data_IF_997838549761
#
_entry.id   IF_997838549761
#
_cell.length_a   1.000
_cell.length_b   1.000
_cell.length_c   1.000
_cell.angle_alpha   90.00
_cell.angle_beta   90.00
_cell.angle_gamma   90.00
#
_symmetry.space_group_name_H-M   'P 1'
#
loop_
_entity.id
_entity.type
_entity.pdbx_description
1 polymer ?
#
# COMPACT_ATOMS: atom_id res chain seq x y z
N UNK A 1 12.18 -0.49 -35.93
CA UNK A 1 11.69 0.57 -35.39
C UNK A 1 10.62 -0.26 -34.19
N UNK A 2 11.56 0.01 -32.51
CA UNK A 2 10.82 -0.44 -31.82
C UNK A 2 10.12 0.65 -31.23
N UNK A 3 9.08 0.88 -30.77
CA UNK A 3 8.40 1.55 -29.58
C UNK A 3 9.45 1.69 -28.10
N UNK A 4 9.39 2.57 -27.97
CA UNK A 4 10.50 3.12 -26.58
C UNK A 4 9.28 2.90 -25.22
N UNK A 5 9.02 1.76 -24.72
CA UNK A 5 8.93 1.56 -22.82
C UNK A 5 8.55 3.08 -22.63
N UNK A 6 8.01 3.78 -22.14
CA UNK A 6 8.25 4.26 -21.37
C UNK A 6 8.03 3.80 -19.63
N UNK A 7 9.06 3.40 -18.88
CA UNK A 7 9.52 3.69 -17.62
C UNK A 7 8.66 4.44 -17.01
N UNK A 8 8.42 4.15 -16.16
CA UNK A 8 7.44 5.29 -15.07
C UNK A 8 8.84 6.11 -14.48
N UNK A 9 8.86 7.28 -14.81
CA UNK A 9 9.74 8.05 -15.04
C UNK A 9 9.76 8.61 -13.10
N UNK A 10 8.86 8.24 -12.76
CA UNK A 10 8.38 8.82 -11.11
C UNK A 10 9.58 8.16 -9.67
N UNK A 11 10.26 7.19 -10.35
CA UNK A 11 11.22 6.53 -9.55
C UNK A 11 12.48 7.45 -9.25
N UNK A 12 13.03 7.82 -10.63
CA UNK A 12 14.55 8.43 -10.88
C UNK A 12 14.21 10.27 -10.69
N UNK A 13 13.17 10.51 -10.52
CA UNK A 13 12.99 11.98 -10.17
C UNK A 13 13.07 12.49 -8.93
N UNK A 14 13.67 11.37 -8.54
CA UNK A 14 13.75 11.88 -6.68
C UNK A 14 14.98 12.37 -6.16
N UNK A 15 16.03 11.64 -6.55
CA UNK A 15 17.79 12.39 -6.43
C UNK A 15 17.78 14.00 -6.52
N UNK A 16 16.86 14.32 -7.57
CA UNK A 16 17.24 16.24 -7.81
C UNK A 16 16.10 16.91 -6.47
N UNK A 17 15.09 16.82 -6.05
CA UNK A 17 14.27 16.85 -5.38
C UNK A 17 14.86 17.03 -3.68
N UNK A 18 15.36 15.92 -3.45
CA UNK A 18 15.66 15.53 -2.32
C UNK A 18 17.62 16.44 -2.09
N UNK A 19 17.95 17.10 -2.83
CA UNK A 19 19.05 17.98 -3.14
C UNK A 19 18.84 19.52 -2.44
N UNK A 20 17.69 19.68 -3.06
CA UNK A 20 17.26 21.16 -2.68
C UNK A 20 16.60 21.22 -1.26
N UNK A 21 16.18 20.49 -0.64
CA UNK A 21 15.13 20.12 0.69
C UNK A 21 16.27 19.81 2.00
N UNK A 22 17.55 20.11 2.41
CA UNK A 22 18.48 19.62 2.68
C UNK A 22 18.54 20.39 4.12
N UNK A 23 17.52 20.58 5.16
CA UNK A 23 18.12 20.86 6.38
C UNK A 23 17.13 20.81 7.43
N UNK A 24 15.20 20.23 7.07
CA UNK A 24 14.75 19.83 8.05
C UNK A 24 14.04 18.43 8.34
N UNK A 25 13.95 17.74 9.08
CA UNK A 25 13.37 16.72 8.70
C UNK A 25 11.95 17.31 8.35
N UNK A 26 11.03 16.33 7.74
CA UNK A 26 9.99 17.01 7.39
C UNK A 26 8.51 16.52 8.71
N UNK A 27 8.34 16.99 9.51
CA UNK A 27 7.54 16.62 10.67
C UNK A 27 5.58 16.46 10.32
N UNK A 28 5.15 16.31 11.06
CA UNK A 28 3.28 15.99 10.80
C UNK A 28 3.06 15.95 12.20
N UNK A 29 2.20 16.46 12.73
CA UNK A 29 0.98 15.87 13.49
C UNK A 29 -0.14 15.23 13.78
N UNK A 30 -0.16 14.39 13.65
CA UNK A 30 -1.36 13.38 13.38
C UNK A 30 -2.96 13.64 14.78
N UNK A 31 -3.54 14.33 14.55
CA UNK A 31 -4.63 14.88 15.45
C UNK A 31 -5.75 13.38 16.16
N UNK A 32 -5.81 12.96 16.79
CA UNK A 32 -6.64 11.61 16.92
C UNK A 32 -8.24 12.24 17.37
N UNK A 33 -9.42 11.78 16.97
CA UNK A 33 -10.66 12.41 16.61
C UNK A 33 -11.45 11.48 18.00
N UNK A 34 -11.87 12.12 18.64
CA UNK A 34 -12.86 11.03 19.66
C UNK A 34 -13.71 10.14 19.66
N UNK A 35 -13.68 8.65 19.52
CA UNK A 35 -14.40 7.82 18.43
C UNK A 35 -16.10 8.28 19.43
N UNK A 36 -16.98 7.21 18.71
CA UNK A 36 -18.25 7.62 19.03
C UNK A 36 -18.56 7.02 20.35
N UNK A 37 -19.60 7.35 20.94
CA UNK A 37 -19.67 7.16 22.84
C UNK A 37 -20.04 5.59 22.79
N UNK A 38 -18.89 5.23 24.14
CA UNK A 38 -19.35 4.14 24.59
C UNK A 38 -17.99 2.94 23.74
N UNK A 39 -16.94 3.25 22.95
CA UNK A 39 -15.78 3.18 22.46
C UNK A 39 -14.56 3.69 22.99
N UNK A 40 -13.93 2.66 23.54
CA UNK A 40 -12.45 3.39 23.59
C UNK A 40 -11.44 3.97 22.56
N UNK A 41 -10.22 4.68 23.01
CA UNK A 41 -9.32 5.46 22.14
C UNK A 41 -9.04 4.22 21.77
N UNK A 42 -8.39 3.31 22.22
CA UNK A 42 -7.02 2.07 21.96
C UNK A 42 -7.87 1.15 20.65
N UNK A 43 -8.91 0.92 21.45
CA UNK A 43 -9.84 -0.40 20.85
C UNK A 43 -10.24 0.44 19.05
N UNK A 44 -10.52 1.87 19.49
CA UNK A 44 -10.93 2.21 17.84
C UNK A 44 -10.04 2.38 17.11
N UNK A 45 -8.71 2.49 17.44
CA UNK A 45 -7.56 3.00 16.64
C UNK A 45 -6.82 1.96 16.46
N UNK A 46 -6.80 1.22 17.30
CA UNK A 46 -6.06 -0.72 16.77
C UNK A 46 -7.19 -1.67 16.36
N UNK A 47 -8.67 -0.60 15.53
CA UNK A 47 -9.47 -1.28 15.27
C UNK A 47 -8.76 -1.52 13.71
N UNK A 48 -8.78 -2.65 13.01
CA UNK A 48 -7.88 -3.25 11.48
C UNK A 48 -9.00 -2.94 10.20
N UNK A 49 -8.28 -2.26 9.00
CA UNK A 49 -9.30 -1.62 8.28
C UNK A 49 -8.20 -3.37 7.07
N UNK A 50 -7.31 -3.35 6.59
CA UNK A 50 -6.60 -3.97 5.79
C UNK A 50 -5.61 -5.22 6.78
N UNK A 51 -5.94 -5.67 7.79
CA UNK A 51 -4.99 -6.60 8.60
C UNK A 51 -4.24 -5.41 9.35
N UNK A 52 -4.35 -4.18 8.97
CA UNK A 52 -3.42 -3.46 9.60
C UNK A 52 -4.14 -2.41 10.59
N UNK A 53 -3.44 -1.97 11.96
CA UNK A 53 -4.29 -1.43 12.70
C UNK A 53 -4.63 0.10 12.22
N UNK A 54 -5.52 1.11 12.77
CA UNK A 54 -6.29 2.09 11.69
C UNK A 54 -4.90 3.38 11.85
N UNK A 55 -4.79 3.77 13.11
CA UNK A 55 -3.46 4.17 13.49
C UNK A 55 -2.09 4.19 12.92
N UNK A 56 -1.77 2.63 12.60
CA UNK A 56 -0.65 2.54 11.93
C UNK A 56 -0.50 2.59 10.94
N UNK A 57 -1.81 2.40 9.85
CA UNK A 57 -2.15 2.46 8.65
C UNK A 57 -1.90 3.99 8.39
N UNK A 58 -2.17 4.70 8.62
CA UNK A 58 -2.06 6.74 8.97
C UNK A 58 -0.80 6.75 8.72
N UNK A 59 0.26 6.20 10.05
CA UNK A 59 1.47 6.05 10.36
C UNK A 59 2.43 6.00 8.94
N UNK A 60 2.16 4.67 8.58
CA UNK A 60 2.83 4.18 7.24
C UNK A 60 2.73 4.98 6.03
N UNK A 61 1.36 5.36 5.99
CA UNK A 61 0.88 6.29 4.94
C UNK A 61 1.69 7.57 4.08
N UNK A 62 1.76 8.15 5.94
CA UNK A 62 2.60 9.65 6.38
C UNK A 62 4.14 9.07 5.50
N UNK A 63 4.46 7.82 6.52
CA UNK A 63 6.23 7.68 6.56
C UNK A 63 6.35 7.56 4.65
N UNK A 64 5.29 6.72 4.03
CA UNK A 64 5.68 6.79 2.81
C UNK A 64 5.05 7.91 1.87
N UNK A 65 5.04 8.80 2.23
CA UNK A 65 4.21 9.97 1.92
C UNK A 65 5.67 11.23 1.92
N UNK A 66 6.91 10.59 2.61
CA UNK A 66 7.55 11.46 2.91
C UNK A 66 7.84 12.20 4.50
N UNK A 67 7.07 12.15 5.50
CA UNK A 67 7.21 12.32 6.64
C UNK A 67 8.34 11.17 7.57
N UNK A 68 8.67 11.69 8.16
CA UNK A 68 10.17 11.52 9.43
C UNK A 68 9.56 11.62 10.83
N UNK A 69 9.14 12.45 11.38
CA UNK A 69 8.28 12.73 12.42
C UNK A 69 7.34 13.03 12.69
N UNK A 70 6.52 12.05 13.58
CA UNK A 70 5.16 12.04 13.45
C UNK A 70 4.74 12.30 14.86
N UNK A 71 3.98 13.34 15.44
CA UNK A 71 3.48 13.56 17.13
C UNK A 71 1.80 13.17 16.68
N UNK A 72 1.89 12.32 17.67
CA UNK A 72 0.36 12.18 17.51
C UNK A 72 -0.16 12.39 18.85
N UNK A 73 -1.35 13.36 18.28
CA UNK A 73 -1.51 14.15 19.30
C UNK A 73 -3.17 13.99 19.57
N UNK A 74 -3.74 13.63 21.33
CA UNK A 74 -4.86 13.82 21.81
C UNK A 74 -5.27 14.24 23.02
N UNK A 75 -5.91 15.16 23.25
CA UNK A 75 -5.82 16.23 24.77
C UNK A 75 -6.32 15.37 25.51
N UNK A 76 -6.92 14.38 25.28
CA UNK A 76 -7.25 13.45 26.92
C UNK A 76 -7.06 12.32 26.91
N UNK A 77 -5.66 11.98 26.39
CA UNK A 77 -4.79 11.17 26.22
C UNK A 77 -4.62 9.97 27.75
N UNK A 78 -5.72 8.71 27.98
CA UNK A 78 -5.14 8.48 29.13
C UNK A 78 -3.60 7.56 29.53
N UNK A 79 -3.15 7.51 30.17
CA UNK A 79 -1.58 6.18 30.21
C UNK A 79 -2.75 5.34 29.80
N UNK A 80 -3.79 4.45 30.01
CA UNK A 80 -3.95 2.96 29.46
C UNK A 80 -4.12 2.97 27.99
N UNK A 81 -4.59 3.79 27.64
CA UNK A 81 -4.85 3.95 26.02
C UNK A 81 -2.91 4.10 25.42
N UNK A 82 -2.61 5.31 25.83
CA UNK A 82 -0.99 5.14 25.64
C UNK A 82 -0.01 3.63 25.64
N UNK A 83 -0.41 3.06 26.54
CA UNK A 83 0.15 1.48 26.91
C UNK A 83 -0.14 0.36 25.61
N UNK A 84 -1.58 0.37 25.80
CA UNK A 84 -2.04 -0.34 24.52
C UNK A 84 -1.72 0.44 23.02
N UNK A 85 -1.39 1.64 22.52
CA UNK A 85 -1.17 1.93 21.81
C UNK A 85 0.47 2.34 21.12
N UNK A 86 0.84 1.63 22.10
CA UNK A 86 2.57 1.37 22.71
C UNK A 86 3.17 0.69 21.51
N UNK A 87 2.53 -0.62 21.33
CA UNK A 87 2.85 -1.84 20.44
C UNK A 87 3.17 -1.18 18.70
N UNK A 88 2.16 0.33 18.48
CA UNK A 88 2.53 0.66 17.25
C UNK A 88 4.04 1.06 16.71
N UNK A 89 4.69 1.64 17.88
CA UNK A 89 5.88 1.96 18.47
C UNK A 89 7.06 0.85 17.89
N UNK A 90 6.34 -0.24 18.52
CA UNK A 90 7.55 -1.08 17.72
C UNK A 90 7.22 -2.33 16.94
N UNK A 91 6.62 -2.16 15.92
CA UNK A 91 6.12 -2.46 14.66
C UNK A 91 7.76 -2.74 13.83
N UNK A 92 7.87 -3.63 12.88
CA UNK A 92 9.33 -3.68 12.08
C UNK A 92 8.79 -2.72 11.10
N UNK A 93 7.86 -2.25 10.49
CA UNK A 93 7.81 -1.70 9.50
C UNK A 93 7.84 -0.12 9.39
N UNK A 94 7.63 0.18 10.44
CA UNK A 94 7.89 1.90 11.41
C UNK A 94 8.86 2.08 11.19
N UNK A 95 9.43 2.65 10.10
CA UNK A 95 10.50 3.94 10.30
C UNK A 95 10.74 4.86 10.82
N UNK A 96 9.20 5.85 10.74
CA UNK A 96 9.41 7.36 11.48
C UNK A 96 9.29 7.35 12.54
N UNK A 97 10.21 8.49 13.30
CA UNK A 97 10.19 8.67 14.90
C UNK A 97 8.27 9.10 15.47
N UNK A 98 8.14 8.52 16.42
CA UNK A 98 6.79 8.78 16.64
C UNK A 98 6.67 9.28 18.55
N UNK A 99 5.99 10.40 18.38
CA UNK A 99 5.88 11.39 19.66
C UNK A 99 4.55 11.42 20.39
N UNK A 100 4.37 11.33 21.53
CA UNK A 100 2.68 11.40 22.00
C UNK A 100 2.66 13.06 22.40
N UNK A 101 1.76 14.04 22.21
CA UNK A 101 1.36 15.20 22.64
C UNK A 101 -0.80 15.20 23.35
N UNK A 102 -0.33 15.35 24.47
CA UNK A 102 -1.55 15.66 25.03
C UNK A 102 -2.06 16.92 25.70
N UNK A 103 -1.19 17.89 25.92
CA UNK A 103 -1.26 19.09 26.42
C UNK A 103 -1.54 20.20 25.46
N UNK A 104 -2.35 21.17 25.11
CA UNK A 104 -2.15 22.33 24.18
C UNK A 104 -1.57 23.43 24.05
N UNK A 105 -0.87 23.23 24.90
CA UNK A 105 0.11 24.08 25.13
C UNK A 105 1.51 23.69 24.43
N UNK A 106 1.77 22.38 24.97
CA UNK A 106 2.90 21.47 24.02
C UNK A 106 2.41 21.53 22.49
N UNK A 107 1.25 21.20 22.28
CA UNK A 107 1.06 21.43 20.81
C UNK A 107 1.11 22.22 19.93
N UNK A 108 0.81 23.36 21.24
CA UNK A 108 1.06 24.41 20.10
C UNK A 108 2.69 24.95 19.80
N UNK A 109 3.36 24.67 20.54
CA UNK A 109 5.06 25.06 20.59
C UNK A 109 5.42 24.47 19.45
N UNK A 110 4.97 22.75 19.44
CA UNK A 110 5.21 21.57 18.34
C UNK A 110 4.88 22.14 16.80
N UNK A 111 3.82 22.91 16.67
CA UNK A 111 3.28 23.31 15.44
C UNK A 111 4.09 24.54 14.82
N UNK A 112 4.89 25.07 16.08
CA UNK A 112 5.37 26.46 15.85
C UNK A 112 6.81 26.22 15.26
N UNK A 113 6.99 24.77 15.50
CA UNK A 113 8.64 24.50 14.90
C UNK A 113 8.62 24.77 13.37
N UNK A 114 9.77 24.75 12.93
CA UNK A 114 9.93 24.89 11.17
C UNK A 114 10.07 23.23 10.81
N UNK A 115 10.01 22.43 11.83
CA UNK A 115 10.36 21.18 11.12
C UNK A 115 9.12 20.16 10.99
N UNK A 116 8.03 20.89 11.45
CA UNK A 116 6.39 20.18 11.33
C UNK A 116 5.87 21.39 9.85
N UNK A 117 5.50 20.39 9.47
CA UNK A 117 4.84 21.27 7.87
C UNK A 117 3.55 20.61 7.83
N UNK A 118 2.99 19.24 8.12
CA UNK A 118 1.73 19.40 8.36
C UNK A 118 0.98 18.89 9.92
N UNK A 119 -0.40 19.22 9.50
CA UNK A 119 -1.41 18.70 10.67
C UNK A 119 -2.28 17.86 9.62
N UNK A 120 -2.83 16.77 10.31
CA UNK A 120 -3.45 15.20 9.62
C UNK A 120 -4.51 15.39 10.59
N UNK A 121 -5.68 15.09 9.74
CA UNK A 121 -7.03 14.49 10.57
C UNK A 121 -6.71 12.85 10.51
N UNK A 122 -6.60 12.61 12.01
CA UNK A 122 -6.67 11.17 12.33
C UNK A 122 -7.76 10.33 11.72
N UNK A 123 -8.98 11.14 11.97
CA UNK A 123 -10.47 10.30 11.67
C UNK A 123 -10.49 10.05 10.27
N UNK A 124 -9.26 10.11 8.81
CA UNK A 124 -9.39 9.88 8.08
C UNK A 124 -7.82 9.35 7.32
N UNK A 125 -8.74 7.99 6.33
CA UNK A 125 -7.68 7.38 6.57
C UNK A 125 -6.69 7.92 4.86
N UNK A 126 -5.48 8.37 5.59
CA UNK A 126 -4.19 8.69 4.58
C UNK A 126 -3.88 8.56 3.23
N UNK A 127 -3.54 9.13 1.97
CA UNK A 127 -2.90 8.48 1.45
C UNK A 127 -1.40 8.73 1.06
N UNK A 128 -0.75 8.23 0.80
CA UNK A 128 0.67 8.25 0.30
C UNK A 128 1.09 9.23 -0.64
N UNK A 129 0.09 9.30 -1.95
CA UNK A 129 -0.02 10.03 -2.79
C UNK A 129 -0.02 11.19 -2.55
N UNK A 130 -0.99 12.06 -1.69
CA UNK A 130 -1.93 13.40 -1.51
C UNK A 130 -0.84 13.75 -0.51
N UNK A 131 -0.26 12.94 0.42
CA UNK A 131 0.63 13.36 1.12
C UNK A 131 1.88 13.90 0.57
N UNK A 132 2.42 13.44 -0.32
CA UNK A 132 3.73 13.14 -1.25
C UNK A 132 3.14 14.57 -2.27
N UNK A 133 2.10 14.85 -2.59
CA UNK A 133 1.73 15.69 -3.61
C UNK A 133 1.94 17.23 -2.89
N UNK A 134 0.90 17.28 -1.53
CA UNK A 134 0.85 18.30 -0.38
C UNK A 134 2.94 18.69 0.02
N UNK A 135 3.60 17.97 0.06
CA UNK A 135 5.21 18.35 0.53
C UNK A 135 5.52 18.82 -0.80
N UNK A 136 5.25 17.86 -1.71
CA UNK A 136 6.28 18.71 -2.84
C UNK A 136 5.69 20.00 -3.48
N UNK A 137 4.41 20.41 -2.59
CA UNK A 137 3.64 22.02 -3.43
C UNK A 137 3.18 21.86 -4.44
N UNK A 138 2.58 20.69 -4.92
CA UNK A 138 1.73 20.74 -6.12
C UNK A 138 0.16 20.55 -5.90
N UNK A 139 -0.48 21.29 -6.18
CA UNK A 139 -1.73 21.60 -5.85
C UNK A 139 -2.84 21.41 -6.96
N UNK A 140 -2.45 20.73 -7.75
CA UNK A 140 -3.06 20.19 -8.68
C UNK A 140 -4.44 19.65 -8.81
N UNK A 141 -4.78 19.18 -7.45
CA UNK A 141 -6.14 18.84 -7.06
C UNK A 141 -7.31 20.63 -6.80
N UNK A 142 -8.14 21.24 -7.30
CA UNK A 142 -9.53 21.89 -7.06
C UNK A 142 -10.54 20.96 -6.26
N UNK A 143 -9.96 19.69 -5.52
CA UNK A 143 -10.70 19.04 -4.68
C UNK A 143 -9.88 18.59 -3.35
N UNK A 144 -8.97 18.90 -3.25
CA UNK A 144 -8.03 18.49 -2.20
C UNK A 144 -8.74 19.11 -0.44
N UNK A 145 -9.10 18.36 0.19
CA UNK A 145 -9.47 18.38 1.69
C UNK A 145 -7.96 19.51 2.16
N UNK A 146 -7.32 19.99 1.94
CA UNK A 146 -6.29 20.86 1.96
C UNK A 146 -6.18 22.19 2.51
N UNK A 147 -5.88 22.40 3.73
CA UNK A 147 -5.99 24.44 4.09
C UNK A 147 -4.84 24.84 4.56
N UNK A 148 -4.11 25.81 4.29
CA UNK A 148 -3.15 26.26 4.99
C UNK A 148 -2.75 27.83 5.49
N UNK A 149 -2.69 27.38 6.89
CA UNK A 149 -2.43 28.39 8.44
C UNK A 149 -1.07 28.71 8.36
N UNK A 150 -1.83 29.52 9.14
CA UNK A 150 -0.37 30.61 9.23
C UNK A 150 -0.01 30.17 11.02
N UNK A 151 1.59 29.58 11.08
CA UNK A 151 1.74 29.07 12.38
C UNK A 151 1.84 30.29 13.12
N UNK A 152 1.04 31.27 13.01
CA UNK A 152 1.27 32.18 14.16
C UNK A 152 -0.27 32.13 14.78
N UNK A 153 -1.16 31.60 14.69
CA UNK A 153 -2.69 31.07 14.60
C UNK A 153 -2.54 29.84 15.32
N UNK A 154 -0.97 29.20 15.47
CA UNK A 154 -0.63 27.83 16.32
C UNK A 154 -1.49 27.41 17.53
N UNK A 155 -1.60 28.43 18.67
CA UNK A 155 -2.09 28.47 19.53
C UNK A 155 -3.55 28.49 19.68
N UNK A 156 -4.01 28.88 18.59
CA UNK A 156 -5.54 28.69 18.30
C UNK A 156 -5.98 27.95 17.82
N UNK A 157 -5.28 27.12 16.72
CA UNK A 157 -5.39 25.79 16.61
C UNK A 157 -5.93 24.67 17.56
N UNK A 158 -4.45 25.10 18.62
CA UNK A 158 -4.17 24.18 19.40
C UNK A 158 -5.46 24.11 20.53
N UNK A 159 -5.78 25.38 20.78
CA UNK A 159 -7.28 25.81 21.79
C UNK A 159 -8.34 24.89 20.96
N UNK A 160 -8.50 25.22 19.97
CA UNK A 160 -9.96 25.08 19.14
C UNK A 160 -9.74 23.58 18.21
N UNK A 161 -8.77 22.61 18.53
CA UNK A 161 -8.88 21.31 18.01
C UNK A 161 -9.51 20.63 18.89
N UNK A 162 -10.86 20.56 19.06
CA UNK A 162 -11.53 19.52 19.77
C UNK A 162 -11.95 18.67 18.83
N UNK A 163 -13.05 19.57 17.66
CA UNK A 163 -13.17 18.46 16.19
C UNK A 163 -12.72 19.07 14.95
N UNK A 164 -11.96 18.26 14.27
CA UNK A 164 -11.58 18.42 13.26
C UNK A 164 -12.25 18.99 12.14
N UNK A 165 -13.11 20.27 12.28
CA UNK A 165 -14.43 20.77 11.30
C UNK A 165 -13.86 21.36 10.47
N UNK A 166 -13.99 20.78 9.38
CA UNK A 166 -13.64 21.84 7.96
C UNK A 166 -13.77 23.14 8.10
N UNK A 167 -15.48 23.75 8.43
CA UNK A 167 -15.71 25.21 8.24
C UNK A 167 -14.27 26.09 9.43
N UNK A 168 -14.37 25.78 10.18
CA UNK A 168 -13.17 26.20 11.27
C UNK A 168 -12.07 26.73 10.54
N UNK A 169 -11.47 26.05 9.40
CA UNK A 169 -10.33 25.76 9.17
C UNK A 169 -10.30 26.76 7.63
N UNK A 170 -11.24 27.25 6.91
CA UNK A 170 -11.54 27.37 5.98
C UNK A 170 -11.52 28.83 6.68
N UNK A 171 -11.62 29.42 7.64
CA UNK A 171 -11.64 30.52 8.11
C UNK A 171 -10.61 30.57 8.62
N UNK A 172 -9.18 30.06 9.29
CA UNK A 172 -8.15 30.27 9.61
C UNK A 172 -7.36 30.31 8.19
N UNK A 173 -7.30 29.91 7.11
CA UNK A 173 -7.10 30.18 5.88
C UNK A 173 -6.15 31.09 5.33
N UNK A 174 -4.92 30.90 4.84
CA UNK A 174 -3.49 32.40 4.17
C UNK A 174 -3.99 32.65 3.40
N UNK A 175 -3.69 33.76 2.87
CA UNK A 175 -2.97 34.04 1.11
C UNK A 175 -1.80 33.91 1.05
N UNK A 176 -0.48 33.79 1.67
CA UNK A 176 0.33 33.35 1.64
C UNK A 176 0.83 32.23 2.39
N UNK A 177 1.49 31.23 1.14
CA UNK A 177 1.84 29.72 1.33
C UNK A 177 3.50 29.58 1.56
N UNK A 178 4.16 31.16 2.01
CA UNK A 178 5.41 30.97 2.85
C UNK A 178 5.61 30.67 3.96
N UNK A 179 6.13 29.40 4.34
CA UNK A 179 5.79 29.23 5.60
C UNK A 179 4.60 28.98 6.45
N UNK A 180 3.76 27.82 5.75
CA UNK A 180 2.22 27.50 6.30
C UNK A 180 2.38 26.41 6.77
N UNK A 181 1.57 26.34 7.70
CA UNK A 181 1.34 24.53 7.94
C UNK A 181 0.37 24.28 7.07
N UNK A 182 0.28 22.87 6.41
CA UNK A 182 -0.65 22.54 5.83
C UNK A 182 -1.41 21.31 6.57
N UNK A 183 -2.94 21.59 6.47
CA UNK A 183 -4.24 21.08 7.31
C UNK A 183 -4.46 19.80 6.39
N UNK A 184 -4.55 18.46 6.69
CA UNK A 184 -4.83 17.58 5.73
C UNK A 184 -5.87 16.83 6.56
N UNK A 185 -7.45 17.68 6.10
CA UNK A 185 -8.81 17.23 6.62
C UNK A 185 -9.34 15.74 6.22
N UNK A 186 -8.36 15.53 5.00
CA UNK A 186 -9.05 14.06 4.50
C UNK A 186 -10.41 14.73 3.58
N UNK A 187 -10.56 13.60 2.93
CA UNK A 187 -11.98 13.92 2.13
C UNK A 187 -12.88 13.16 2.60
N UNK A 188 -14.52 13.69 2.66
CA UNK A 188 -15.21 12.96 3.58
C UNK A 188 -15.54 11.65 3.34
N UNK A 189 -15.33 10.53 2.00
CA UNK A 189 -14.93 9.49 1.71
C UNK A 189 -13.83 8.78 2.62
N UNK A 190 -12.94 9.14 2.79
CA UNK A 190 -12.01 8.72 3.67
C UNK A 190 -12.10 8.63 5.10
N UNK A 191 -12.93 9.64 5.84
CA UNK A 191 -13.45 9.67 7.25
C UNK A 191 -13.99 8.28 7.96
N UNK A 192 -13.69 7.98 9.12
CA UNK A 192 -13.88 6.87 9.90
C UNK A 192 -14.51 7.62 10.75
N UNK A 193 -16.04 7.52 10.94
CA UNK A 193 -16.96 8.09 12.03
C UNK A 193 -17.61 7.31 12.89
N UNK A 194 -18.08 5.92 12.26
CA UNK A 194 -19.00 4.91 12.62
C UNK A 194 -18.14 3.45 12.59
N UNK A 195 -18.00 2.92 13.39
CA UNK A 195 -17.67 1.48 13.28
C UNK A 195 -18.01 0.72 11.54
N UNK A 196 -18.64 0.99 11.12
CA UNK A 196 -19.44 0.58 9.60
C UNK A 196 -18.16 1.33 8.96
N UNK A 197 -17.91 2.21 9.05
CA UNK A 197 -16.91 2.73 7.68
C UNK A 197 -15.39 2.45 7.67
N UNK A 198 -14.67 1.25 8.99
CA UNK A 198 -14.32 0.45 9.15
C UNK A 198 -14.42 -0.29 7.20
N UNK A 199 -15.22 -0.46 7.41
CA UNK A 199 -15.93 -1.64 6.14
C UNK A 199 -16.12 -0.93 5.12
N UNK A 200 -16.21 0.19 4.81
CA UNK A 200 -16.58 1.25 3.72
C UNK A 200 -14.77 1.24 3.10
N UNK A 201 -14.06 1.64 4.63
CA UNK A 201 -12.81 1.96 3.99
C UNK A 201 -11.91 0.70 3.16
N UNK A 202 -12.12 -0.49 4.09
CA UNK A 202 -11.40 -2.22 3.72
C UNK A 202 -11.84 -2.04 2.04
N UNK A 203 -12.72 -1.80 1.24
CA UNK A 203 -13.72 -2.28 0.43
C UNK A 203 -12.83 -0.68 -0.62
N UNK A 204 -12.50 0.27 -0.04
CA UNK A 204 -12.19 1.38 -0.86
C UNK A 204 -10.43 0.90 -0.89
N UNK A 205 -9.93 0.41 0.05
CA UNK A 205 -8.94 0.27 -0.19
C UNK A 205 -8.11 -0.97 -0.81
N UNK A 206 -9.03 -1.93 -1.12
CA UNK A 206 -9.18 -3.00 -2.04
C UNK A 206 -9.26 -2.67 -3.64
N UNK A 207 -9.89 -1.63 -3.69
CA UNK A 207 -10.23 -1.47 -5.49
C UNK A 207 -8.57 -0.40 -5.59
N UNK A 208 -8.43 0.29 -4.26
CA UNK A 208 -6.89 1.37 -5.32
C UNK A 208 -5.97 0.30 -5.47
N UNK A 209 -5.48 -0.85 -4.09
CA UNK A 209 -4.55 -1.60 -4.29
C UNK A 209 -4.14 -2.45 -5.73
N UNK A 210 -4.90 -2.47 -6.62
CA UNK A 210 -4.73 -3.05 -8.33
C UNK A 210 -3.79 -1.96 -9.11
N UNK A 211 -2.83 -2.89 -9.78
CA UNK A 211 -2.04 -1.87 -10.62
C UNK A 211 -2.44 -0.96 -11.84
N UNK A 212 -2.15 0.19 -12.20
CA UNK A 212 -2.65 0.85 -13.28
C UNK A 212 -2.50 0.57 -14.60
N UNK A 213 -1.83 -0.43 -15.11
CA UNK A 213 -1.16 -0.52 -16.21
C UNK A 213 -1.51 -2.35 -16.73
N UNK A 214 -2.75 -2.85 -16.37
CA UNK A 214 -3.04 -4.00 -16.59
C UNK A 214 -3.94 -4.01 -18.40
N UNK A 215 -3.51 -5.23 -18.78
CA UNK A 215 -4.26 -5.68 -19.84
C UNK A 215 -5.55 -5.76 -20.02
N UNK A 216 -6.59 -5.50 -21.00
CA UNK A 216 -8.20 -6.02 -21.01
C UNK A 216 -8.26 -7.34 -20.49
N UNK A 217 -7.48 -8.38 -20.36
CA UNK A 217 -8.32 -9.74 -19.86
C UNK A 217 -7.59 -9.30 -18.42
N UNK A 218 -6.64 -8.79 -17.91
CA UNK A 218 -6.23 -8.80 -16.61
C UNK A 218 -7.26 -8.20 -15.64
N UNK A 219 -7.61 -7.25 -16.61
CA UNK A 219 -9.13 -6.27 -15.98
C UNK A 219 -9.93 -6.66 -16.03
N UNK A 220 -10.69 -7.67 -16.50
CA UNK A 220 -12.02 -7.91 -16.41
C UNK A 220 -12.58 -9.58 -15.83
N UNK A 221 -11.64 -10.48 -15.77
CA UNK A 221 -11.65 -11.88 -15.56
C UNK A 221 -10.15 -12.09 -14.02
N UNK A 222 -9.28 -11.68 -14.21
CA UNK A 222 -8.16 -11.58 -13.39
C UNK A 222 -8.24 -11.23 -12.44
N UNK A 223 -8.56 -9.66 -12.27
CA UNK A 223 -8.89 -8.90 -11.17
C UNK A 223 -10.07 -8.83 -10.61
N UNK A 224 -11.23 -9.23 -11.30
CA UNK A 224 -12.32 -9.80 -10.00
C UNK A 224 -12.38 -10.91 -9.38
N UNK A 225 -11.68 -11.67 -9.61
CA UNK A 225 -10.95 -13.19 -8.92
C UNK A 225 -9.78 -13.05 -7.72
N UNK A 226 -9.31 -12.23 -8.23
CA UNK A 226 -7.74 -12.22 -7.49
C UNK A 226 -8.54 -10.86 -6.62
N UNK A 227 -9.13 -10.37 -6.37
CA UNK A 227 -9.87 -9.60 -5.56
C UNK A 227 -10.66 -10.00 -4.35
N UNK A 228 -11.29 -11.36 -5.17
CA UNK A 228 -11.87 -11.60 -3.78
C UNK A 228 -11.08 -12.67 -3.26
N UNK A 229 -9.81 -13.20 -3.25
CA UNK A 229 -8.79 -13.71 -3.11
C UNK A 229 -8.08 -13.19 -1.93
N UNK A 230 -8.06 -11.74 -2.16
CA UNK A 230 -7.69 -10.85 -1.40
C UNK A 230 -7.97 -10.55 -0.83
N UNK A 231 -9.79 -10.56 -0.62
CA UNK A 231 -10.85 -10.08 0.20
C UNK A 231 -10.12 -10.84 1.38
N UNK A 232 -10.73 -11.83 1.16
CA UNK A 232 -10.83 -13.22 1.90
C UNK A 232 -9.29 -13.72 2.94
N UNK A 233 -7.96 -13.49 2.45
CA UNK A 233 -6.91 -13.27 2.44
C UNK A 233 -6.40 -12.49 3.63
N UNK A 234 -6.93 -10.93 3.73
CA UNK A 234 -6.18 -9.83 3.94
C UNK A 234 -6.76 -9.44 5.41
N UNK A 235 -7.89 -10.62 5.30
CA UNK A 235 -8.63 -10.64 7.22
C UNK A 235 -7.48 -11.90 7.85
N UNK A 236 -7.32 -12.96 6.80
CA UNK A 236 -6.16 -14.22 7.61
C UNK A 236 -5.11 -13.35 7.95
N UNK A 237 -3.98 -14.60 8.84
CA UNK A 237 -2.66 -14.11 9.52
C UNK A 237 -1.56 -14.52 8.42
N UNK A 238 -2.21 -14.85 7.42
CA UNK A 238 -1.55 -15.57 5.96
C UNK A 238 -0.48 -14.47 5.36
N UNK A 239 1.07 -14.57 5.33
CA UNK A 239 1.62 -13.60 4.78
C UNK A 239 1.97 -13.44 3.23
N UNK A 240 1.98 -12.35 2.41
CA UNK A 240 2.47 -12.68 0.80
C UNK A 240 3.11 -13.60 0.46
N UNK A 241 4.34 -13.62 1.23
CA UNK A 241 5.16 -14.54 1.09
C UNK A 241 4.73 -16.34 0.41
N UNK A 242 3.85 -16.64 2.04
CA UNK A 242 3.18 -17.49 1.83
C UNK A 242 1.88 -18.17 0.71
N UNK A 243 1.87 -16.85 0.34
CA UNK A 243 0.77 -16.66 -1.08
C UNK A 243 1.33 -17.45 -2.29
N UNK A 244 2.80 -16.72 -1.95
CA UNK A 244 3.56 -16.86 -3.44
C UNK A 244 3.73 -18.73 -3.37
N UNK A 245 4.38 -19.15 -1.87
CA UNK A 245 4.63 -20.14 -1.88
C UNK A 245 3.43 -20.89 -2.44
N UNK A 246 2.16 -20.98 -2.41
CA UNK A 246 1.17 -21.28 -2.13
C UNK A 246 0.74 -21.50 -4.41
N UNK A 247 0.92 -20.22 -4.38
CA UNK A 247 0.68 -20.06 -6.04
C UNK A 247 1.74 -21.19 -6.84
N UNK A 248 2.99 -21.37 -6.44
CA UNK A 248 4.08 -22.00 -7.06
C UNK A 248 3.80 -23.56 -6.81
N UNK A 249 3.51 -23.92 -5.93
CA UNK A 249 3.10 -25.47 -5.78
C UNK A 249 1.94 -25.90 -6.74
N UNK A 250 0.94 -24.89 -6.83
CA UNK A 250 -0.35 -25.51 -7.47
C UNK A 250 0.30 -24.69 -9.00
N UNK A 251 1.40 -24.22 -9.55
CA UNK A 251 1.82 -24.04 -10.50
C UNK A 251 2.60 -25.34 -11.25
N UNK A 252 3.78 -25.55 -10.15
CA UNK A 252 4.11 -26.94 -10.74
C UNK A 252 3.32 -28.34 -10.35
N UNK A 253 1.94 -27.94 -9.44
CA UNK A 253 0.78 -29.32 -9.33
C UNK A 253 0.59 -29.70 -11.05
N UNK A 254 0.39 -27.96 -11.75
CA UNK A 254 -0.57 -27.82 -12.77
C UNK A 254 0.70 -28.36 -14.02
N UNK A 255 1.99 -28.35 -13.83
CA UNK A 255 2.80 -28.48 -14.49
C UNK A 255 2.99 -30.29 -14.74
N UNK A 256 2.99 -31.06 -13.51
CA UNK A 256 2.61 -32.54 -12.91
C UNK A 256 1.19 -33.13 -13.95
N UNK A 257 0.37 -32.43 -13.96
CA UNK A 257 -0.66 -32.85 -14.51
C UNK A 257 -0.89 -33.18 -15.80
N UNK A 258 -0.34 -31.66 -16.59
CA UNK A 258 0.44 -31.59 -18.33
C UNK A 258 1.06 -32.89 -18.46
N UNK A 259 1.87 -33.34 -17.63
CA UNK A 259 3.05 -34.32 -17.99
C UNK A 259 2.46 -35.37 -18.38
N UNK A 260 1.00 -35.85 -17.71
CA UNK A 260 0.57 -37.42 -18.10
C UNK A 260 0.02 -37.30 -19.18
N UNK A 261 -0.06 -36.26 -20.13
CA UNK A 261 -0.62 -36.38 -21.34
C UNK A 261 -1.83 -36.90 -21.47
N UNK A 262 -2.82 -36.59 -20.73
CA UNK A 262 -3.97 -37.21 -20.82
C UNK A 262 -4.96 -36.06 -20.65
N UNK A 263 -6.25 -36.40 -21.51
CA UNK A 263 -6.86 -34.74 -22.12
C UNK A 263 -7.73 -34.68 -20.46
N UNK A 264 -8.27 -35.56 -19.28
CA UNK A 264 -8.77 -35.15 -18.36
C UNK A 264 -7.64 -34.81 -17.32
N UNK A 265 -6.27 -34.94 -17.45
CA UNK A 265 -5.23 -34.44 -16.39
C UNK A 265 -5.21 -33.14 -16.93
N UNK A 266 -4.66 -32.12 -18.40
CA UNK A 266 -4.92 -31.51 -18.98
C UNK A 266 -5.69 -30.35 -19.01
N UNK A 267 -7.26 -30.82 -18.81
CA UNK A 267 -8.34 -30.26 -17.72
C UNK A 267 -8.04 -29.90 -17.00
N UNK A 268 -7.29 -30.24 -15.99
CA UNK A 268 -7.31 -30.49 -14.23
C UNK A 268 -6.21 -29.73 -14.08
N UNK A 269 -5.13 -29.62 -14.93
CA UNK A 269 -4.08 -28.74 -15.14
C UNK A 269 -3.99 -26.90 -15.47
N UNK A 270 -5.47 -27.18 -16.43
CA UNK A 270 -5.14 -26.27 -16.93
C UNK A 270 -5.58 -25.27 -15.77
N UNK A 271 -6.87 -25.58 -14.93
CA UNK A 271 -7.81 -25.06 -14.03
C UNK A 271 -6.75 -24.77 -12.84
N UNK A 272 -5.93 -25.57 -12.37
CA UNK A 272 -5.08 -25.16 -11.42
C UNK A 272 -3.79 -24.01 -11.80
N UNK A 273 -3.46 -24.06 -13.42
CA UNK A 273 -2.70 -23.04 -13.17
C UNK A 273 -3.37 -21.73 -13.37
N UNK A 274 -4.65 -21.62 -13.92
CA UNK A 274 -6.19 -20.26 -13.74
C UNK A 274 -5.93 -19.78 -12.73
N UNK A 275 -5.74 -20.70 -11.51
CA UNK A 275 -5.78 -20.66 -9.69
C UNK A 275 -4.34 -20.20 -9.32
N UNK A 276 -3.54 -20.50 -10.09
CA UNK A 276 -2.23 -20.36 -9.54
C UNK A 276 -1.73 -18.41 -9.87
N UNK A 277 -2.18 -18.19 -11.25
CA UNK A 277 -2.33 -16.94 -11.39
C UNK A 277 -2.72 -16.24 -10.56
N UNK A 278 -4.16 -16.46 -10.50
CA UNK A 278 -4.92 -16.08 -9.53
C UNK A 278 -4.58 -14.94 -8.41
N UNK A 279 -3.56 -16.11 -7.80
CA UNK A 279 -3.11 -16.13 -6.39
C UNK A 279 -1.29 -15.54 -6.30
N UNK A 280 -0.91 -15.54 -7.38
CA UNK A 280 0.14 -14.69 -7.64
C UNK A 280 -0.56 -13.26 -7.93
N UNK A 281 -0.70 -12.97 -8.38
CA UNK A 281 -1.87 -11.25 -8.53
C UNK A 281 -2.47 -10.62 -7.38
N UNK A 282 -2.63 -12.24 -6.04
CA UNK A 282 -3.36 -12.03 -4.70
C UNK A 282 -2.07 -11.64 -3.70
N UNK A 283 -1.20 -11.83 -4.26
CA UNK A 283 0.31 -11.84 -2.77
C UNK A 283 0.56 -10.22 -2.99
N UNK A 284 0.99 -9.77 -4.30
CA UNK A 284 1.46 -8.57 -4.11
C UNK A 284 0.10 -7.57 -4.03
N UNK A 285 -0.94 -7.78 -4.29
CA UNK A 285 -1.93 -6.77 -3.50
C UNK A 285 -1.93 -6.78 -1.87
N UNK A 286 -1.93 -8.11 -0.99
CA UNK A 286 -1.90 -8.19 0.08
C UNK A 286 -0.44 -7.88 0.32
N UNK A 287 0.36 -7.59 0.01
CA UNK A 287 1.98 -7.08 0.54
C UNK A 287 1.51 -5.12 0.23
N UNK A 288 1.12 -5.06 -0.87
CA UNK A 288 0.77 -3.79 -0.65
C UNK A 288 -0.22 -2.69 0.37
N UNK A 289 -1.10 -3.33 0.87
CA UNK A 289 -2.13 -3.22 1.46
C UNK A 289 -2.27 -3.32 2.77
N UNK A 290 -1.02 -3.81 2.96
CA UNK A 290 -0.45 -4.51 4.42
C UNK A 290 1.14 -3.56 4.91
N UNK A 291 1.09 -2.87 3.88
CA UNK A 291 2.73 -2.64 3.62
C UNK A 291 3.72 -3.76 3.76
N UNK A 292 3.72 -4.76 3.78
CA UNK A 292 4.55 -5.97 3.69
C UNK A 292 5.46 -6.36 2.83
N UNK A 293 5.24 -5.23 1.69
CA UNK A 293 6.34 -5.15 0.25
C UNK A 293 7.48 -5.16 0.77
N UNK A 294 8.83 -6.24 0.03
CA UNK A 294 10.00 -6.38 0.30
C UNK A 294 10.67 -6.61 -1.07
N UNK A 295 12.28 -6.39 -0.96
CA UNK A 295 12.55 -6.58 -2.51
C UNK A 295 13.31 -7.93 -2.08
N UNK A 296 13.10 -9.04 -1.39
CA UNK A 296 12.93 -10.53 -1.50
C UNK A 296 11.97 -11.06 -2.08
N UNK A 297 10.69 -10.52 -1.47
CA UNK A 297 9.44 -10.73 -1.97
C UNK A 297 9.15 -10.54 -3.31
N UNK A 298 9.50 -9.38 -3.90
CA UNK A 298 8.91 -8.91 -5.38
C UNK A 298 10.48 -9.84 -5.86
N UNK A 299 11.59 -10.36 -5.55
CA UNK A 299 12.46 -11.62 -6.31
C UNK A 299 11.77 -12.12 -6.26
N UNK A 300 11.13 -12.99 -4.99
CA UNK A 300 11.01 -14.35 -5.12
C UNK A 300 9.37 -14.44 -5.73
N UNK A 301 8.76 -13.48 -6.48
CA UNK A 301 7.68 -14.00 -6.90
C UNK A 301 7.83 -14.16 -8.33
N UNK A 302 8.96 -13.08 -8.91
CA UNK A 302 9.26 -13.15 -10.06
C UNK A 302 10.23 -14.65 -10.25
N UNK A 303 10.90 -14.94 -8.86
CA UNK A 303 11.04 -16.36 -9.29
C UNK A 303 10.47 -17.77 -9.67
N UNK A 304 9.57 -17.51 -8.70
CA UNK A 304 8.97 -18.67 -8.14
C UNK A 304 7.69 -18.38 -9.91
N UNK A 305 7.50 -17.31 -10.45
CA UNK A 305 6.80 -17.33 -11.68
C UNK A 305 7.90 -17.95 -12.76
N UNK A 306 8.89 -17.89 -13.03
CA UNK A 306 9.69 -18.25 -14.19
C UNK A 306 10.01 -20.13 -13.86
N UNK A 307 10.01 -20.23 -12.75
CA UNK A 307 10.01 -21.56 -12.20
C UNK A 307 8.84 -22.35 -12.84
N UNK A 308 7.36 -21.43 -12.47
CA UNK A 308 6.43 -22.52 -12.72
C UNK A 308 5.86 -22.18 -14.44
N UNK A 309 6.24 -21.15 -14.96
CA UNK A 309 6.55 -21.42 -16.33
C UNK A 309 7.42 -22.14 -16.98
N UNK A 310 8.36 -22.19 -16.52
CA UNK A 310 9.35 -23.28 -17.24
C UNK A 310 8.96 -24.49 -16.89
N UNK A 311 8.28 -24.83 -15.80
CA UNK A 311 7.98 -26.40 -15.26
C UNK A 311 6.60 -26.79 -16.27
N UNK A 312 5.75 -25.83 -16.54
CA UNK A 312 4.59 -25.58 -17.38
C UNK A 312 4.71 -25.77 -18.62
N UNK A 313 5.55 -25.12 -19.49
CA UNK A 313 5.81 -25.44 -20.82
C UNK A 313 6.51 -26.93 -21.22
N UNK A 314 7.74 -27.36 -20.47
CA UNK A 314 8.38 -28.46 -20.36
C UNK A 314 7.42 -29.50 -20.00
N UNK A 315 6.81 -29.62 -19.44
CA UNK A 315 5.78 -30.54 -19.05
C UNK A 315 4.71 -30.82 -19.87
N UNK A 316 4.13 -29.75 -20.81
CA UNK A 316 3.13 -29.84 -22.32
C UNK A 316 4.43 -30.65 -22.71
N UNK A 317 5.44 -29.70 -23.05
CA UNK A 317 6.13 -30.38 -24.41
C UNK A 317 6.28 -31.84 -24.58
N UNK A 318 6.10 -32.30 -22.68
CA UNK A 318 6.94 -33.87 -23.21
C UNK A 318 5.65 -34.67 -22.67
N UNK A 319 4.55 -34.19 -22.20
CA UNK A 319 3.26 -34.76 -22.05
C UNK A 319 2.66 -35.05 -23.71
N UNK A 320 2.93 -34.19 -24.54
CA UNK A 320 2.68 -34.28 -26.09
C UNK A 320 4.07 -35.18 -26.51
N UNK A 321 4.75 -35.25 -26.62
CA UNK A 321 5.95 -36.70 -27.00
C UNK A 321 5.10 -37.86 -26.50
N UNK A 322 4.58 -38.21 -25.17
CA UNK A 322 4.41 -38.97 -24.64
C UNK A 322 2.88 -39.61 -25.30
N UNK A 323 2.53 -38.70 -25.68
CA UNK A 323 1.04 -38.96 -26.54
C UNK A 323 1.08 -39.12 -27.67
N UNK A 324 1.94 -38.57 -28.89
CA UNK A 324 2.30 -38.26 -30.16
C UNK A 324 3.36 -38.98 -30.64
N UNK A 325 4.48 -39.14 -29.63
CA UNK A 325 5.43 -39.71 -30.32
C UNK A 325 6.62 -38.45 -31.38
N UNK A 326 6.06 -37.97 -31.18
CA UNK A 326 6.80 -36.34 -31.95
C UNK A 326 7.49 -35.67 -31.47
N UNK A 327 9.10 -36.03 -31.37
CA UNK A 327 9.90 -35.33 -30.47
C UNK A 327 9.92 -33.89 -30.96
N UNK A 328 9.81 -33.58 -32.35
CA UNK A 328 9.45 -31.88 -32.53
C UNK A 328 8.08 -31.15 -31.00
N UNK A 329 7.69 -31.87 -30.39
CA UNK A 329 6.99 -31.11 -29.63
C UNK A 329 7.81 -30.96 -28.33
N UNK A 330 9.26 -31.54 -27.93
CA UNK A 330 9.88 -31.28 -27.28
C UNK A 330 10.97 -30.36 -27.49
N UNK A 331 11.04 -30.09 -28.64
CA UNK A 331 12.01 -28.75 -28.31
C UNK A 331 11.17 -27.29 -29.09
N UNK A 332 9.58 -27.88 -28.93
CA UNK A 332 8.91 -26.66 -29.44
C UNK A 332 8.91 -26.15 -27.36
N UNK A 333 8.84 -27.36 -26.39
CA UNK A 333 8.41 -26.93 -25.20
C UNK A 333 9.70 -26.39 -24.50
N UNK A 334 10.50 -26.91 -24.66
CA UNK A 334 12.24 -26.36 -24.41
C UNK A 334 12.07 -24.97 -25.11
N UNK A 335 12.28 -24.73 -26.12
CA UNK A 335 12.41 -23.52 -27.01
C UNK A 335 11.18 -22.16 -26.54
N UNK A 336 9.97 -22.95 -26.02
CA UNK A 336 8.91 -21.84 -24.99
C UNK A 336 9.40 -22.21 -23.26
N UNK A 337 9.78 -22.58 -22.85
CA UNK A 337 10.51 -22.57 -21.27
C UNK A 337 11.61 -21.49 -21.66
N UNK A 338 12.53 -21.92 -22.33
CA UNK A 338 13.84 -20.80 -22.32
C UNK A 338 13.90 -19.64 -22.90
N UNK A 339 12.84 -19.52 -24.00
CA UNK A 339 13.04 -18.30 -24.78
C UNK A 339 12.38 -17.15 -23.69
N UNK A 340 11.42 -17.66 -22.81
CA UNK A 340 10.81 -16.44 -21.92
C UNK A 340 10.96 -15.96 -20.51
N UNK A 341 12.09 -16.70 -19.93
CA UNK A 341 12.67 -16.08 -18.70
C UNK A 341 13.87 -15.16 -18.98
N UNK A 342 14.48 -15.28 -20.49
CA UNK A 342 15.75 -14.41 -20.92
C UNK A 342 15.30 -12.94 -21.24
N UNK A 343 14.04 -12.64 -21.42
CA UNK A 343 13.15 -11.40 -21.60
C UNK A 343 13.01 -10.54 -19.96
N UNK A 344 12.95 -11.13 -19.22
CA UNK A 344 12.10 -10.92 -17.70
C UNK A 344 13.35 -11.00 -16.97
N UNK A 345 14.33 -11.98 -17.45
CA UNK A 345 15.47 -11.94 -16.01
C UNK A 345 16.49 -10.83 -16.40
N UNK A 346 16.79 -10.51 -17.62
CA UNK A 346 17.52 -9.48 -18.08
C UNK A 346 17.27 -8.05 -17.31
N UNK A 347 15.69 -7.84 -17.75
CA UNK A 347 15.01 -6.06 -16.84
C UNK A 347 15.11 -6.49 -15.61
N UNK A 348 15.03 -7.97 -15.02
CA UNK A 348 14.91 -7.59 -13.08
C UNK A 348 16.45 -7.59 -12.90
N UNK A 349 17.17 -7.68 -13.55
CA UNK A 349 18.77 -7.58 -12.90
C UNK A 349 19.66 -6.01 -13.32
N UNK A 350 19.10 -5.23 -14.34
CA UNK A 350 18.89 -4.38 -15.04
C UNK A 350 18.54 -3.46 -13.85
N UNK A 351 17.77 -3.21 -13.07
CA UNK A 351 16.67 -2.43 -12.44
C UNK A 351 17.20 -2.58 -11.10
N UNK A 352 18.63 -3.19 -10.30
CA UNK A 352 18.82 -3.27 -9.50
C UNK A 352 20.05 -2.87 -8.49
#
# INVERSE_FOLDING_TARGET
MAPAYHFCVSCLENTTLKECLMGELTGAVLFLQTPPTGVGLSDWYLKKITGVPFLMLNALNLQRGGVERLVVYYRNLKPEDRQRLQGIVDDPRKNIQLEWASDPQQLAEILQEASIRLLVNGSAVQSQIEVRQVLGGDDSSEQSSTYYISRHDADRVAESLDDFEVVEWRQLSVESRANALVCLAGRSETRVREARDFKIQQRRLLKLGGLSNDSLMDRWVTRHVSRYFTRVLIVTPITPNQITWLHMFMGLGAAWYFYQGNHTADLVGGVLLLVSAWLDSTDGEVARLRFQESRFGGMFDIIADNVVHFAVFFAIGMGQVQATGQVMYQYMGEGGGVGFPDVFFVDAVGDF
#
